data_IF_507398534154
#
_entry.id   IF_507398534154
#
_cell.length_a   1.000
_cell.length_b   1.000
_cell.length_c   1.000
_cell.angle_alpha   90.00
_cell.angle_beta   90.00
_cell.angle_gamma   90.00
#
_symmetry.space_group_name_H-M   'P 1'
#
loop_
_entity.id
_entity.type
_entity.pdbx_description
1 polymer ?
#
# COMPACT_ATOMS: atom_id res chain seq x y z
N UNK A 1 6.33 -25.28 16.34
CA UNK A 1 7.51 -26.25 16.18
C UNK A 1 8.50 -25.25 14.62
N UNK A 2 10.02 -24.78 15.15
CA UNK A 2 10.53 -24.68 13.79
C UNK A 2 10.88 -25.63 13.54
N UNK A 3 10.73 -26.57 12.14
CA UNK A 3 11.55 -27.62 11.71
C UNK A 3 12.53 -26.49 11.16
N UNK A 4 13.90 -26.52 11.01
CA UNK A 4 14.78 -26.14 10.53
C UNK A 4 15.30 -27.13 9.60
N UNK A 5 15.15 -26.86 7.77
CA UNK A 5 15.45 -28.14 7.15
C UNK A 5 16.68 -27.96 7.13
N UNK A 6 17.58 -27.35 7.40
CA UNK A 6 18.75 -27.15 7.51
C UNK A 6 19.26 -28.70 8.48
N UNK A 7 18.71 -29.23 9.27
CA UNK A 7 18.54 -30.37 9.98
C UNK A 7 18.64 -31.70 9.71
N UNK A 8 17.68 -31.44 8.56
CA UNK A 8 16.75 -32.97 7.77
C UNK A 8 17.45 -33.77 6.96
N UNK A 9 19.13 -33.26 6.91
CA UNK A 9 19.77 -34.01 5.95
C UNK A 9 19.92 -35.75 5.87
N UNK A 10 19.41 -36.51 6.57
CA UNK A 10 19.81 -37.71 7.54
C UNK A 10 18.81 -38.91 7.12
N UNK A 11 17.97 -38.60 6.74
CA UNK A 11 17.13 -40.02 6.34
C UNK A 11 15.83 -39.40 5.86
N UNK A 12 15.28 -38.34 5.08
CA UNK A 12 13.95 -38.19 3.84
C UNK A 12 14.14 -37.81 2.68
N UNK A 13 14.31 -38.32 1.78
CA UNK A 13 13.68 -37.77 0.49
C UNK A 13 13.50 -36.45 0.55
N UNK A 14 13.54 -35.16 0.97
CA UNK A 14 12.96 -34.00 0.71
C UNK A 14 11.86 -33.98 -0.38
N UNK A 15 10.77 -34.11 -0.48
CA UNK A 15 9.20 -34.13 -1.45
C UNK A 15 9.33 -32.40 -2.03
N UNK A 16 10.06 -31.85 -2.78
CA UNK A 16 9.84 -30.58 -3.05
C UNK A 16 8.49 -29.92 -3.30
N UNK A 17 7.70 -31.21 -3.45
CA UNK A 17 6.14 -31.07 -3.14
C UNK A 17 5.78 -30.30 -2.09
N UNK A 18 5.43 -31.33 -1.10
CA UNK A 18 5.70 -30.98 0.50
C UNK A 18 6.31 -30.03 1.26
N UNK A 19 7.18 -29.37 0.78
CA UNK A 19 8.26 -28.42 0.86
C UNK A 19 7.76 -27.11 0.34
N UNK A 20 7.27 -27.22 -0.55
CA UNK A 20 6.62 -25.68 -1.40
C UNK A 20 4.87 -25.72 -0.61
N UNK A 21 4.57 -26.29 -0.45
CA UNK A 21 3.08 -26.57 0.01
C UNK A 21 2.92 -25.83 1.53
N UNK A 22 4.32 -26.14 2.67
CA UNK A 22 4.42 -26.38 3.44
C UNK A 22 4.97 -24.34 3.56
N UNK A 23 6.07 -24.16 2.67
CA UNK A 23 6.49 -22.91 2.48
C UNK A 23 5.13 -21.69 2.31
N UNK A 24 4.45 -21.80 1.56
CA UNK A 24 3.10 -20.93 1.13
C UNK A 24 2.21 -21.13 2.32
N UNK A 25 1.61 -22.49 2.96
CA UNK A 25 1.39 -22.44 3.78
C UNK A 25 1.22 -21.86 5.14
N UNK A 26 2.97 -21.85 5.50
CA UNK A 26 3.45 -20.87 6.55
C UNK A 26 3.35 -19.39 6.43
N UNK A 27 3.71 -18.78 5.11
CA UNK A 27 3.58 -17.55 4.71
C UNK A 27 2.08 -16.69 4.47
N UNK A 28 0.86 -17.73 4.56
CA UNK A 28 -0.40 -17.49 4.81
C UNK A 28 -0.78 -17.73 6.07
N UNK A 29 -0.57 -18.32 6.80
CA UNK A 29 -0.46 -18.33 8.38
C UNK A 29 0.08 -17.11 9.08
N UNK A 30 1.49 -16.46 8.43
CA UNK A 30 1.91 -15.44 8.90
C UNK A 30 1.37 -14.07 8.40
N UNK A 31 0.29 -14.29 7.47
CA UNK A 31 -0.51 -13.63 6.93
C UNK A 31 1.32 -12.56 6.43
N UNK A 32 1.71 -12.97 5.68
CA UNK A 32 2.97 -11.95 4.84
C UNK A 32 2.28 -11.57 3.55
N UNK A 33 3.22 -10.85 3.13
CA UNK A 33 2.40 -10.01 1.75
C UNK A 33 3.23 -11.00 0.77
N UNK A 34 4.59 -11.03 0.89
CA UNK A 34 5.45 -12.09 0.14
C UNK A 34 6.36 -13.02 0.82
N UNK A 35 6.80 -13.91 -0.04
CA UNK A 35 7.85 -14.84 0.17
C UNK A 35 8.69 -15.27 -0.99
N UNK A 36 9.83 -14.57 -0.62
CA UNK A 36 11.05 -14.47 -1.62
C UNK A 36 11.80 -15.87 -0.94
N UNK A 37 12.26 -16.70 -2.16
CA UNK A 37 13.35 -17.73 -2.40
C UNK A 37 14.39 -17.02 -3.19
N UNK A 38 15.41 -16.71 -2.44
CA UNK A 38 16.60 -15.87 -3.10
C UNK A 38 17.64 -16.75 -2.98
N UNK A 39 18.30 -16.91 -4.56
CA UNK A 39 19.78 -18.02 -4.53
C UNK A 39 21.22 -17.63 -4.20
N UNK A 40 21.69 -18.61 -3.66
CA UNK A 40 23.35 -17.98 -3.27
C UNK A 40 24.15 -19.18 -3.25
N UNK A 41 25.31 -19.60 -2.90
CA UNK A 41 26.27 -20.42 -3.08
C UNK A 41 25.52 -21.83 -2.32
N UNK A 42 25.18 -21.37 -1.07
CA UNK A 42 24.59 -22.99 -0.22
C UNK A 42 23.14 -23.40 -0.67
N UNK A 43 22.48 -22.73 -1.71
CA UNK A 43 20.79 -22.61 -1.99
C UNK A 43 19.89 -21.77 -1.81
N UNK A 44 18.86 -21.51 -1.77
CA UNK A 44 17.74 -20.52 -1.28
C UNK A 44 17.85 -20.06 0.02
N UNK A 45 18.49 -19.31 0.31
CA UNK A 45 17.65 -18.14 1.10
C UNK A 45 16.17 -17.71 1.12
N UNK A 46 15.35 -18.25 2.44
CA UNK A 46 13.90 -18.27 2.61
C UNK A 46 13.38 -17.32 3.33
N UNK A 47 12.96 -15.77 2.76
CA UNK A 47 12.06 -15.03 3.34
C UNK A 47 11.18 -14.58 3.29
N UNK A 48 10.11 -13.93 4.25
CA UNK A 48 8.92 -13.55 4.68
C UNK A 48 8.63 -11.68 4.59
N UNK A 49 7.94 -11.41 3.79
CA UNK A 49 7.91 -9.98 3.93
C UNK A 49 6.26 -9.76 4.89
N UNK A 50 6.85 -9.49 6.53
CA UNK A 50 5.90 -9.24 7.39
C UNK A 50 5.84 -7.77 7.86
N UNK A 51 4.23 -7.03 7.59
CA UNK A 51 4.49 -5.71 8.23
C UNK A 51 5.12 -5.10 7.75
N UNK A 52 5.58 -5.74 5.82
CA UNK A 52 6.22 -4.90 4.95
C UNK A 52 7.97 -4.72 5.24
N UNK A 53 8.33 -5.55 5.74
CA UNK A 53 9.98 -5.78 6.09
C UNK A 53 10.39 -7.43 5.80
N UNK A 54 10.89 -7.38 5.20
CA UNK A 54 11.64 -8.86 4.83
C UNK A 54 13.23 -9.35 5.77
N UNK A 55 12.12 -10.60 6.54
CA UNK A 55 12.33 -11.43 7.32
C UNK A 55 13.23 -12.44 6.89
N UNK A 56 14.56 -12.73 7.08
CA UNK A 56 14.68 -14.36 6.79
C UNK A 56 14.20 -15.07 7.51
N UNK A 57 13.84 -16.56 7.20
CA UNK A 57 12.83 -17.42 8.28
C UNK A 57 13.64 -18.86 7.85
N UNK A 58 14.25 -19.32 6.97
CA UNK A 58 15.00 -20.53 6.36
C UNK A 58 16.03 -20.28 5.70
N UNK A 59 16.36 -21.48 5.35
CA UNK A 59 17.78 -21.83 3.69
C UNK A 59 16.80 -23.21 3.43
N UNK A 60 16.79 -23.33 2.52
CA UNK A 60 16.72 -24.44 1.50
C UNK A 60 17.97 -24.93 1.23
N UNK A 61 18.76 -25.83 1.57
CA UNK A 61 20.26 -26.50 0.73
C UNK A 61 19.89 -26.83 -0.36
N UNK A 62 21.18 -26.62 -1.55
CA UNK A 62 21.46 -26.54 -3.07
C UNK A 62 20.60 -27.67 -3.75
N UNK A 63 20.78 -28.95 -2.71
CA UNK A 63 20.85 -29.98 -3.62
C UNK A 63 19.10 -30.59 -3.83
N UNK A 64 18.16 -29.63 -3.54
CA UNK A 64 16.95 -29.40 -3.42
C UNK A 64 16.51 -28.19 -4.26
N UNK A 65 17.48 -27.06 -4.47
CA UNK A 65 16.62 -25.92 -4.95
C UNK A 65 16.14 -25.78 -5.95
N UNK A 66 16.83 -26.47 -7.12
CA UNK A 66 15.94 -26.22 -8.55
C UNK A 66 14.97 -27.25 -8.23
N UNK A 67 14.86 -28.01 -7.64
CA UNK A 67 13.50 -29.02 -8.03
C UNK A 67 12.23 -28.05 -7.24
N UNK A 68 12.53 -26.92 -5.91
CA UNK A 68 11.73 -25.97 -5.40
C UNK A 68 11.30 -25.07 -6.42
N UNK A 69 11.87 -24.73 -7.11
CA UNK A 69 11.79 -23.35 -7.85
C UNK A 69 11.05 -24.38 -9.55
N UNK A 70 11.13 -25.24 -9.80
CA UNK A 70 10.49 -25.94 -10.86
C UNK A 70 9.34 -25.79 -10.64
N UNK A 71 8.85 -26.88 -9.20
CA UNK A 71 7.50 -27.00 -8.20
C UNK A 71 7.00 -25.94 -8.26
N UNK A 72 7.55 -24.62 -8.35
CA UNK A 72 6.91 -23.12 -8.65
C UNK A 72 6.39 -23.17 -9.94
N UNK A 73 7.23 -23.07 -10.48
CA UNK A 73 7.40 -22.57 -11.97
C UNK A 73 6.15 -23.79 -12.82
N UNK A 74 6.01 -24.88 -12.64
CA UNK A 74 4.80 -25.91 -12.61
C UNK A 74 3.67 -25.20 -12.00
N UNK A 75 3.11 -24.87 -10.55
CA UNK A 75 2.26 -24.34 -10.24
C UNK A 75 1.41 -23.16 -10.75
N UNK A 76 2.66 -22.05 -11.30
CA UNK A 76 2.02 -20.64 -11.68
C UNK A 76 2.22 -21.30 -13.46
N UNK A 77 2.22 -22.13 -13.76
CA UNK A 77 2.14 -22.60 -15.61
C UNK A 77 2.86 -22.35 -16.56
N UNK A 78 4.58 -22.07 -15.75
CA UNK A 78 5.88 -21.23 -16.47
C UNK A 78 6.27 -22.76 -17.14
N UNK A 79 7.24 -22.18 -17.57
CA UNK A 79 8.28 -23.13 -18.43
C UNK A 79 9.34 -23.33 -17.78
N UNK A 80 9.55 -24.79 -17.35
CA UNK A 80 10.54 -25.32 -16.34
C UNK A 80 11.90 -25.33 -16.86
N UNK A 81 11.45 -25.40 -18.35
CA UNK A 81 13.05 -25.72 -19.06
C UNK A 81 13.92 -24.38 -19.31
N UNK A 82 12.88 -23.15 -19.53
CA UNK A 82 13.46 -21.89 -20.09
C UNK A 82 13.96 -21.08 -18.15
N UNK A 83 15.37 -21.31 -18.06
CA UNK A 83 16.21 -20.62 -16.65
C UNK A 83 16.78 -19.13 -17.07
N UNK A 84 16.39 -18.83 -18.30
CA UNK A 84 17.31 -17.35 -19.17
C UNK A 84 16.77 -16.52 -19.16
N UNK A 85 15.39 -16.55 -18.83
CA UNK A 85 14.38 -15.17 -18.96
C UNK A 85 13.79 -14.70 -17.91
N UNK A 86 12.92 -13.94 -17.59
CA UNK A 86 11.96 -13.73 -16.33
C UNK A 86 10.54 -14.35 -17.09
N UNK A 87 10.21 -14.97 -16.41
CA UNK A 87 8.86 -15.36 -16.19
C UNK A 87 7.88 -14.67 -14.71
N UNK A 88 6.32 -14.93 -15.13
CA UNK A 88 5.57 -14.63 -14.51
C UNK A 88 4.18 -15.06 -14.67
N UNK A 89 3.65 -15.37 -13.25
CA UNK A 89 2.35 -16.58 -13.66
C UNK A 89 1.88 -16.55 -12.40
N UNK A 90 0.62 -17.06 -12.32
CA UNK A 90 -0.09 -17.13 -11.31
C UNK A 90 -1.14 -18.64 -11.21
N UNK A 91 -1.41 -18.61 -9.65
CA UNK A 91 -2.21 -19.91 -9.41
C UNK A 91 -2.95 -19.75 -8.16
N UNK A 92 -3.86 -20.26 -7.57
CA UNK A 92 -5.08 -20.50 -6.27
C UNK A 92 -4.44 -21.71 -5.60
N UNK A 93 -4.08 -21.03 -4.51
CA UNK A 93 -3.52 -22.34 -3.31
C UNK A 93 -4.62 -22.37 -2.79
N UNK A 94 -4.97 -23.54 -1.94
CA UNK A 94 -6.06 -23.60 -0.82
C UNK A 94 -5.23 -23.98 0.20
N UNK A 95 -5.30 -23.11 1.34
CA UNK A 95 -4.80 -22.82 2.72
C UNK A 95 -5.54 -23.72 3.43
N UNK A 96 -5.27 -23.60 4.77
CA UNK A 96 -5.84 -24.05 6.03
C UNK A 96 -7.11 -23.71 5.90
N UNK A 97 -8.27 -24.44 5.64
CA UNK A 97 -9.82 -24.05 6.02
C UNK A 97 -10.67 -24.02 4.49
N UNK A 98 -9.77 -24.21 3.72
CA UNK A 98 -10.48 -24.38 2.26
C UNK A 98 -11.00 -22.91 1.52
N UNK A 99 -10.50 -22.17 2.13
CA UNK A 99 -9.73 -20.72 1.52
C UNK A 99 -8.84 -20.95 0.06
N UNK A 100 -9.58 -20.30 -0.42
CA UNK A 100 -8.59 -20.27 -2.20
C UNK A 100 -7.73 -18.56 -1.74
N UNK A 101 -6.65 -19.26 -1.94
CA UNK A 101 -6.04 -17.74 -1.91
C UNK A 101 -4.89 -17.41 -3.52
N UNK A 102 -5.44 -16.15 -4.41
CA UNK A 102 -4.88 -16.02 -5.06
C UNK A 102 -2.98 -15.85 -4.94
N UNK A 103 -1.92 -16.00 -5.90
CA UNK A 103 -0.66 -16.40 -5.68
C UNK A 103 -0.64 -15.68 -7.09
N UNK A 104 0.55 -14.67 -7.13
CA UNK A 104 0.94 -14.36 -8.15
C UNK A 104 2.62 -14.65 -7.66
N UNK A 105 3.28 -15.26 -9.43
CA UNK A 105 4.63 -15.85 -9.01
C UNK A 105 5.21 -15.19 -9.94
N UNK A 106 6.22 -14.44 -9.46
CA UNK A 106 7.53 -13.74 -10.19
C UNK A 106 8.77 -14.79 -10.19
N UNK A 107 9.51 -15.22 -11.42
CA UNK A 107 10.71 -15.99 -11.45
C UNK A 107 11.68 -15.39 -12.02
N UNK A 108 13.13 -14.75 -11.46
CA UNK A 108 13.94 -14.19 -12.58
C UNK A 108 15.20 -14.94 -12.71
N UNK A 109 15.95 -14.50 -13.42
CA UNK A 109 17.26 -15.24 -13.41
C UNK A 109 18.39 -14.49 -13.10
N UNK A 110 19.02 -15.22 -12.05
CA UNK A 110 20.43 -14.79 -10.93
C UNK A 110 21.97 -15.51 -11.47
N UNK A 111 22.54 -14.82 -11.11
CA UNK A 111 24.17 -15.94 -11.50
C UNK A 111 24.19 -17.00 -10.24
N UNK A 112 23.36 -17.08 -9.53
CA UNK A 112 23.15 -18.22 -8.44
C UNK A 112 22.10 -18.99 -8.70
N UNK A 113 21.34 -18.86 -10.26
CA UNK A 113 19.82 -19.40 -10.20
C UNK A 113 19.25 -18.67 -10.14
N UNK A 114 17.46 -19.60 -10.45
CA UNK A 114 16.71 -18.59 -10.59
C UNK A 114 15.95 -18.25 -9.36
N UNK A 115 15.61 -17.18 -9.02
CA UNK A 115 14.66 -16.33 -8.11
C UNK A 115 13.58 -16.29 -8.04
N UNK A 116 12.57 -16.68 -6.94
CA UNK A 116 11.23 -16.47 -7.28
C UNK A 116 10.74 -15.64 -5.94
N UNK A 117 9.55 -14.82 -6.44
CA UNK A 117 9.18 -13.97 -5.62
C UNK A 117 7.69 -14.51 -5.85
N UNK A 118 6.52 -15.06 -4.84
CA UNK A 118 5.19 -15.02 -4.54
C UNK A 118 4.92 -14.05 -4.02
N UNK A 119 4.09 -13.41 -4.43
CA UNK A 119 2.89 -12.37 -3.30
C UNK A 119 1.43 -13.01 -3.42
N UNK A 120 0.96 -12.75 -2.30
CA UNK A 120 -0.12 -13.26 -1.61
C UNK A 120 -1.18 -11.76 -1.56
N UNK A 121 -2.29 -12.15 -2.41
CA UNK A 121 -3.71 -11.48 -2.51
C UNK A 121 -3.99 -11.67 -1.00
N UNK A 122 -3.78 -11.40 0.17
CA UNK A 122 -4.44 -11.58 1.54
C UNK A 122 -5.59 -10.34 1.72
N UNK A 123 -6.92 -11.20 0.75
CA UNK A 123 -7.94 -10.42 1.06
C UNK A 123 -8.99 -11.30 2.44
N UNK A 124 -8.21 -10.50 3.89
CA UNK A 124 -8.66 -11.01 5.16
C UNK A 124 -10.20 -10.99 4.93
N UNK A 125 -11.06 -10.73 3.80
CA UNK A 125 -12.45 -11.07 3.69
C UNK A 125 -13.13 -9.66 3.87
N UNK A 126 -12.55 -8.72 5.39
CA UNK A 126 -12.76 -7.90 6.48
C UNK A 126 -12.92 -6.65 5.85
N UNK A 127 -14.40 -6.17 5.54
CA UNK A 127 -13.99 -4.66 4.94
C UNK A 127 -13.44 -3.49 6.54
N UNK A 128 -12.16 -3.55 5.89
CA UNK A 128 -12.00 -2.17 6.82
C UNK A 128 -12.80 -0.64 6.75
N UNK A 129 -13.70 -0.80 8.11
CA UNK A 129 -13.91 0.80 8.28
C UNK A 129 -12.80 1.81 8.73
N UNK A 130 -12.73 2.89 8.19
CA UNK A 130 -12.37 3.96 8.60
C UNK A 130 -11.84 4.11 10.01
N UNK A 131 -12.69 3.95 10.71
CA UNK A 131 -12.40 3.76 12.48
C UNK A 131 -11.52 3.05 12.73
N UNK A 132 -11.12 1.97 12.12
CA UNK A 132 -10.29 0.44 12.44
C UNK A 132 -8.63 0.99 11.42
N UNK A 133 -8.85 1.81 10.76
CA UNK A 133 -7.31 2.31 9.97
C UNK A 133 -6.09 2.50 11.06
N UNK A 134 -6.60 2.98 12.13
CA UNK A 134 -5.67 3.29 12.69
C UNK A 134 -5.31 5.14 12.74
N UNK A 135 -5.76 5.64 12.16
CA UNK A 135 -5.32 7.29 12.43
C UNK A 135 -6.16 7.60 13.55
N UNK A 136 -5.75 8.82 13.60
CA UNK A 136 -6.43 9.78 15.06
C UNK A 136 -7.81 10.06 14.34
N UNK A 137 -8.14 10.32 15.62
CA UNK A 137 -9.49 11.08 15.94
C UNK A 137 -9.84 12.12 14.95
N UNK A 138 -8.86 12.96 14.51
CA UNK A 138 -8.96 14.29 13.85
C UNK A 138 -8.86 14.05 12.71
N UNK A 139 -7.77 12.84 12.26
CA UNK A 139 -7.72 12.76 11.01
C UNK A 139 -8.80 11.86 10.62
N UNK A 140 -9.50 11.30 11.15
CA UNK A 140 -10.82 10.28 10.47
C UNK A 140 -12.03 11.12 10.23
N UNK A 141 -12.39 12.18 11.78
CA UNK A 141 -13.37 13.19 11.48
C UNK A 141 -12.81 14.20 10.26
N UNK A 142 -11.48 14.78 9.37
CA UNK A 142 -11.80 15.68 8.55
C UNK A 142 -12.10 14.74 7.02
N UNK A 143 -11.38 13.35 7.25
CA UNK A 143 -11.77 12.69 6.18
C UNK A 143 -13.26 12.77 5.84
N UNK A 144 -14.13 12.12 7.13
CA UNK A 144 -15.65 12.04 6.98
C UNK A 144 -16.10 13.11 6.14
N UNK A 145 -15.68 14.60 7.39
CA UNK A 145 -16.19 15.79 6.33
C UNK A 145 -15.87 16.27 4.68
N UNK A 146 -14.83 15.61 4.91
CA UNK A 146 -14.44 16.44 3.39
C UNK A 146 -15.47 15.36 2.40
N UNK A 147 -15.35 14.18 2.74
CA UNK A 147 -16.48 13.15 1.82
C UNK A 147 -18.32 13.73 1.79
N UNK A 148 -18.46 14.56 2.86
CA UNK A 148 -19.81 14.75 2.69
C UNK A 148 -19.85 15.89 1.49
N UNK A 149 -18.65 16.63 0.87
CA UNK A 149 -19.03 17.66 0.08
C UNK A 149 -19.52 17.25 -0.98
N UNK A 150 -20.22 17.78 -1.98
CA UNK A 150 -20.45 17.59 -3.22
C UNK A 150 -19.99 17.68 -4.35
N UNK A 151 -18.77 18.10 -4.62
CA UNK A 151 -17.65 18.58 -5.60
C UNK A 151 -16.65 19.45 -4.35
N UNK A 152 -15.12 18.59 -5.16
CA UNK A 152 -13.80 19.24 -4.81
C UNK A 152 -12.97 17.57 -5.38
N UNK A 153 -11.14 17.90 -4.74
CA UNK A 153 -10.44 16.76 -4.75
C UNK A 153 -10.58 16.59 -3.33
N UNK A 154 -9.99 15.21 -2.93
CA UNK A 154 -9.37 14.49 -1.89
C UNK A 154 -8.23 13.85 -2.07
N UNK A 155 -7.23 13.71 -1.49
CA UNK A 155 -5.73 13.31 -1.85
C UNK A 155 -5.52 12.38 -0.44
N UNK A 156 -5.41 11.41 -1.21
CA UNK A 156 -4.54 9.83 -0.10
C UNK A 156 -3.03 9.98 -0.52
N UNK A 157 -2.05 10.41 0.20
CA UNK A 157 -0.74 10.48 -0.24
C UNK A 157 0.63 9.96 0.62
N UNK A 158 1.77 9.30 0.05
CA UNK A 158 2.47 8.46 0.50
C UNK A 158 2.78 7.75 0.04
N UNK A 159 4.19 6.91 0.36
CA UNK A 159 5.04 5.89 -0.62
C UNK A 159 4.34 4.76 -1.10
N UNK A 160 4.89 3.83 -1.68
CA UNK A 160 4.66 2.52 -1.98
C UNK A 160 4.51 1.98 -0.52
N UNK A 161 3.11 1.13 0.05
CA UNK A 161 2.83 0.19 1.10
C UNK A 161 2.10 1.05 1.79
N UNK A 162 1.87 2.45 1.92
CA UNK A 162 1.77 3.41 2.72
C UNK A 162 0.06 3.18 3.47
N UNK A 163 -0.37 2.22 2.44
CA UNK A 163 -2.23 1.64 2.68
C UNK A 163 -3.20 2.85 2.34
N UNK A 164 -2.45 3.48 1.09
CA UNK A 164 -3.34 4.45 0.54
C UNK A 164 -4.61 3.70 0.13
N UNK A 165 -4.60 2.39 -1.19
CA UNK A 165 -5.86 1.88 -1.71
C UNK A 165 -6.96 1.74 -0.65
N UNK A 166 -5.70 0.92 0.67
CA UNK A 166 -7.11 0.45 2.12
C UNK A 166 -8.14 1.60 2.79
N UNK A 167 -7.23 2.98 2.59
CA UNK A 167 -8.19 4.12 3.23
C UNK A 167 -8.95 4.64 1.99
N UNK A 168 -8.88 4.63 1.10
CA UNK A 168 -9.47 4.97 -0.42
C UNK A 168 -10.91 4.10 -0.47
N UNK A 169 -10.57 2.75 -0.22
CA UNK A 169 -12.24 1.80 -0.35
C UNK A 169 -12.64 1.57 1.09
N UNK A 170 -11.85 2.20 2.23
CA UNK A 170 -12.58 2.44 3.64
C UNK A 170 -13.55 3.97 3.70
N UNK A 171 -12.97 4.89 2.77
CA UNK A 171 -13.94 5.96 2.33
C UNK A 171 -15.27 5.46 1.44
N UNK A 172 -14.96 4.64 0.20
CA UNK A 172 -15.98 4.28 -0.48
C UNK A 172 -17.27 3.73 0.58
N UNK A 173 -17.01 3.31 1.11
CA UNK A 173 -17.71 2.37 2.14
C UNK A 173 -18.61 3.32 3.16
N UNK A 174 -17.59 4.07 3.58
CA UNK A 174 -18.47 5.13 4.59
C UNK A 174 -18.94 6.03 3.80
N UNK A 175 -18.83 6.14 2.27
CA UNK A 175 -19.90 6.78 1.46
C UNK A 175 -21.26 6.51 1.25
N UNK A 176 -20.71 5.05 0.64
CA UNK A 176 -21.91 4.48 0.58
C UNK A 176 -22.99 3.62 1.67
N UNK A 177 -22.71 3.64 2.72
CA UNK A 177 -23.27 3.43 4.23
C UNK A 177 -24.27 4.85 4.70
N UNK A 178 -23.40 5.97 4.66
CA UNK A 178 -23.99 7.32 4.88
C UNK A 178 -25.07 8.02 3.62
N UNK A 179 -24.66 7.88 2.74
CA UNK A 179 -25.82 8.05 1.10
C UNK A 179 -26.09 6.81 0.53
N UNK A 180 -27.00 6.14 0.81
CA UNK A 180 -27.33 5.48 0.18
C UNK A 180 -27.94 5.80 -1.17
N UNK A 181 -27.47 5.18 -2.65
CA UNK A 181 -27.94 5.78 -3.63
C UNK A 181 -27.10 6.85 -4.20
N UNK A 182 -25.82 7.16 -3.71
CA UNK A 182 -25.04 7.85 -4.13
C UNK A 182 -24.15 7.39 -5.57
N UNK A 183 -24.18 7.70 -6.68
CA UNK A 183 -23.22 7.08 -7.77
C UNK A 183 -21.98 7.09 -7.24
N UNK A 184 -21.49 6.12 -6.73
CA UNK A 184 -20.02 6.15 -6.73
C UNK A 184 -19.58 4.92 -7.95
N UNK A 185 -17.96 5.72 -8.40
CA UNK A 185 -17.71 4.66 -9.17
C UNK A 185 -16.13 4.92 -9.44
N UNK A 186 -15.43 3.93 -9.45
CA UNK A 186 -13.96 3.99 -9.22
C UNK A 186 -13.44 3.39 -10.88
N UNK A 187 -11.82 4.06 -11.13
CA UNK A 187 -10.79 3.66 -12.27
C UNK A 187 -10.15 2.72 -11.47
N UNK A 188 -9.20 1.94 -11.63
CA UNK A 188 -8.19 1.42 -10.83
C UNK A 188 -7.27 0.63 -11.69
N UNK A 189 -6.37 -0.05 -11.40
CA UNK A 189 -4.95 -0.55 -12.20
C UNK A 189 -4.21 -0.87 -11.36
N UNK A 190 -4.18 -2.41 -10.93
CA UNK A 190 -5.93 -3.40 -10.88
C UNK A 190 -6.78 -3.05 -9.99
N UNK A 191 -7.79 -3.61 -9.96
CA UNK A 191 -9.06 -3.45 -8.85
C UNK A 191 -8.35 -4.21 -7.76
N UNK A 192 -7.58 -3.90 -6.72
CA UNK A 192 -6.78 -5.00 -5.39
C UNK A 192 -8.48 -5.15 -4.44
N UNK A 193 -9.40 -4.65 -4.71
CA UNK A 193 -10.23 -5.35 -4.07
C UNK A 193 -11.56 -4.81 -4.37
N UNK A 194 -13.14 -5.69 -4.26
CA UNK A 194 -14.16 -6.02 -4.71
C UNK A 194 -14.61 -5.14 -3.09
N UNK A 195 -15.59 -4.07 -3.43
CA UNK A 195 -16.38 -3.39 -2.47
C UNK A 195 -17.99 -3.31 -3.17
N UNK A 196 -18.83 -3.82 -2.17
CA UNK A 196 -20.09 -4.18 -3.07
C UNK A 196 -20.70 -2.34 -2.89
N UNK A 197 -21.42 -2.29 -3.56
CA UNK A 197 -22.51 -1.27 -4.08
C UNK A 197 -21.40 -0.07 -4.45
N UNK A 198 -19.74 -0.26 -5.26
CA UNK A 198 -19.53 0.53 -6.14
C UNK A 198 -18.87 0.06 -7.23
N UNK A 199 -19.64 0.60 -8.08
CA UNK A 199 -19.22 0.41 -9.75
C UNK A 199 -17.66 0.53 -9.59
N UNK A 200 -16.79 -0.97 -9.86
CA UNK A 200 -15.44 -0.11 -10.11
C UNK A 200 -15.30 -0.96 -11.73
N UNK A 201 -14.51 0.17 -12.34
CA UNK A 201 -13.78 -0.30 -13.58
C UNK A 201 -11.99 -0.48 -13.32
N UNK A 202 -11.22 -1.88 -13.93
CA UNK A 202 -10.14 -1.79 -14.39
C UNK A 202 -10.27 -0.88 -15.78
N UNK A 203 -8.98 -0.40 -15.74
CA UNK A 203 -8.59 0.10 -17.04
C UNK A 203 -7.45 -0.82 -17.53
N UNK A 204 -7.44 -0.80 -18.52
CA UNK A 204 -6.12 -1.78 -19.36
C UNK A 204 -4.68 -1.08 -19.56
N UNK A 205 -3.89 -0.20 -19.44
CA UNK A 205 -2.79 0.42 -19.95
C UNK A 205 -2.25 0.61 -21.01
N UNK A 206 -2.26 -0.56 -21.69
CA UNK A 206 -2.00 -1.33 -23.30
C UNK A 206 -3.35 -1.29 -24.30
N UNK A 207 -4.39 -1.72 -23.19
CA UNK A 207 -5.52 -1.53 -24.26
C UNK A 207 -6.13 -0.23 -24.92
N UNK A 208 -7.59 -0.47 -25.65
CA UNK A 208 -8.69 1.00 -25.76
C UNK A 208 -9.28 1.56 -24.30
N UNK A 209 -9.14 0.75 -23.30
CA UNK A 209 -9.93 1.31 -21.99
C UNK A 209 -8.51 1.96 -21.03
N UNK A 210 -7.65 2.95 -21.59
CA UNK A 210 -6.80 3.27 -20.69
C UNK A 210 -7.38 4.59 -19.80
N UNK A 211 -7.20 5.34 -18.70
CA UNK A 211 -7.36 6.22 -17.63
C UNK A 211 -8.01 7.16 -18.24
N UNK A 212 -7.45 7.82 -19.48
CA UNK A 212 -7.91 9.36 -19.97
C UNK A 212 -9.55 8.81 -20.93
N UNK A 213 -9.18 8.14 -21.59
CA UNK A 213 -10.27 7.47 -22.20
C UNK A 213 -11.61 7.03 -21.35
N UNK A 214 -11.46 6.51 -20.30
CA UNK A 214 -12.58 6.05 -19.11
C UNK A 214 -12.86 7.47 -18.38
N UNK A 215 -11.91 7.81 -18.29
CA UNK A 215 -12.57 9.43 -17.07
C UNK A 215 -13.80 10.43 -18.33
N UNK A 216 -12.75 10.94 -19.04
CA UNK A 216 -13.98 11.18 -20.82
C UNK A 216 -15.45 10.95 -20.92
N UNK A 217 -15.28 9.32 -20.64
CA UNK A 217 -16.43 8.65 -20.57
C UNK A 217 -17.61 8.76 -19.37
N UNK A 218 -17.18 8.78 -18.33
CA UNK A 218 -17.62 8.92 -16.94
C UNK A 218 -17.95 9.80 -16.55
N UNK A 219 -17.28 11.34 -17.08
CA UNK A 219 -18.08 12.33 -16.83
C UNK A 219 -18.88 12.75 -17.59
N UNK A 220 -19.53 11.78 -18.29
CA UNK A 220 -21.02 11.99 -19.11
C UNK A 220 -22.45 10.91 -19.14
N UNK A 221 -21.43 10.07 -17.83
CA UNK A 221 -22.63 9.41 -17.22
C UNK A 221 -22.69 9.43 -15.44
N UNK A 222 -23.88 10.06 -15.30
CA UNK A 222 -24.44 10.43 -14.03
C UNK A 222 -23.67 9.92 -12.71
N UNK A 223 -22.02 9.87 -12.42
CA UNK A 223 -21.39 9.77 -11.44
C UNK A 223 -21.52 11.43 -10.42
N UNK A 224 -21.75 10.88 -9.14
CA UNK A 224 -21.65 11.81 -8.40
C UNK A 224 -20.04 12.09 -7.81
N UNK A 225 -19.28 10.97 -7.40
CA UNK A 225 -17.86 10.08 -6.59
C UNK A 225 -17.63 9.49 -7.68
N UNK A 226 -16.13 10.10 -7.92
CA UNK A 226 -15.15 9.21 -9.08
C UNK A 226 -13.78 9.12 -7.89
N UNK A 227 -13.67 7.46 -7.94
CA UNK A 227 -12.54 6.78 -7.35
C UNK A 227 -11.24 7.38 -8.34
N UNK A 228 -10.26 7.95 -8.67
CA UNK A 228 -9.39 7.26 -9.03
C UNK A 228 -8.07 6.66 -8.65
N UNK A 229 -8.08 5.83 -8.99
CA UNK A 229 -6.50 4.62 -8.41
C UNK A 229 -5.56 5.36 -7.59
N UNK A 230 -4.74 6.25 -8.84
CA UNK A 230 -3.61 7.38 -8.75
C UNK A 230 -2.96 8.15 -9.74
N UNK A 231 -2.72 8.95 -9.21
CA UNK A 231 -2.55 10.30 -10.09
C UNK A 231 -0.88 10.18 -10.42
N UNK A 232 -0.91 9.97 -11.11
CA UNK A 232 0.73 9.54 -11.85
C UNK A 232 1.80 10.33 -12.95
N UNK A 233 0.77 11.02 -13.67
CA UNK A 233 1.37 11.91 -14.86
C UNK A 233 0.69 13.27 -15.09
N UNK A 234 0.89 14.47 -15.44
CA UNK A 234 0.70 15.99 -15.84
C UNK A 234 -0.93 14.99 -16.20
N UNK A 235 -1.09 14.70 -17.78
CA UNK A 235 -2.47 14.33 -17.65
C UNK A 235 -3.41 13.52 -17.13
N UNK A 236 -3.25 12.96 -16.17
CA UNK A 236 -3.82 12.44 -14.93
C UNK A 236 -4.43 13.01 -13.65
N UNK A 237 -3.39 14.35 -13.68
CA UNK A 237 -4.02 15.26 -13.03
C UNK A 237 -4.72 16.75 -13.33
N UNK A 238 -4.55 16.75 -14.94
CA UNK A 238 -5.40 17.79 -15.34
C UNK A 238 -7.04 16.58 -15.40
N UNK A 239 -7.06 15.93 -15.92
CA UNK A 239 -8.42 15.26 -15.69
C UNK A 239 -9.00 15.13 -14.53
N UNK A 240 -8.10 14.60 -13.50
CA UNK A 240 -8.55 14.65 -12.30
C UNK A 240 -9.03 16.10 -11.59
N UNK A 241 -8.35 17.09 -11.54
CA UNK A 241 -9.05 18.18 -11.56
C UNK A 241 -9.76 18.62 -12.63
N UNK A 242 -10.06 18.67 -14.22
CA UNK A 242 -11.39 19.36 -14.37
C UNK A 242 -12.58 18.80 -14.03
N UNK A 243 -12.64 16.82 -13.49
CA UNK A 243 -13.88 16.40 -13.00
C UNK A 243 -14.19 17.08 -11.64
N UNK A 244 -13.09 17.41 -10.86
CA UNK A 244 -13.22 18.41 -9.79
C UNK A 244 -13.62 19.41 -9.90
N UNK A 245 -13.65 20.47 -10.75
CA UNK A 245 -14.59 21.86 -11.49
C UNK A 245 -15.51 21.73 -12.04
N UNK A 246 -15.56 20.37 -12.91
CA UNK A 246 -17.14 20.10 -13.20
C UNK A 246 -17.97 19.51 -12.37
N UNK A 247 -17.50 19.33 -11.08
CA UNK A 247 -18.90 19.42 -9.70
C UNK A 247 -18.44 17.80 -9.40
N UNK A 248 -17.79 17.57 -9.68
CA UNK A 248 -17.74 16.01 -8.93
C UNK A 248 -16.90 15.32 -7.56
N UNK A 249 -17.13 15.08 -7.12
CA UNK A 249 -16.43 14.78 -5.73
C UNK A 249 -15.09 13.45 -6.14
N UNK A 250 -13.94 13.80 -6.26
CA UNK A 250 -13.00 12.72 -6.80
C UNK A 250 -12.11 12.64 -5.27
N UNK A 251 -11.70 11.26 -5.59
CA UNK A 251 -10.65 10.50 -4.59
C UNK A 251 -9.90 10.02 -4.86
N UNK A 252 -8.27 10.01 -4.79
CA UNK A 252 -6.91 9.57 -5.76
C UNK A 252 -5.90 9.95 -4.93
N UNK A 253 -5.59 9.18 -4.73
CA UNK A 253 -3.94 8.84 -4.24
C UNK A 253 -2.63 9.44 -5.17
N UNK A 254 -1.81 10.20 -4.45
CA UNK A 254 -0.38 10.36 -4.69
C UNK A 254 0.64 9.93 -4.51
N UNK A 255 1.42 10.12 -5.26
CA UNK A 255 2.80 9.76 -4.39
C UNK A 255 3.92 10.60 -3.92
N UNK A 256 3.57 11.05 -2.87
CA UNK A 256 4.47 12.40 -2.51
C UNK A 256 5.11 12.32 -0.71
N UNK A 257 5.43 12.93 -0.49
CA UNK A 257 5.90 12.84 1.10
C UNK A 257 5.03 13.07 2.47
N UNK A 258 4.54 14.77 1.77
CA UNK A 258 4.03 15.68 3.15
C UNK A 258 2.90 16.15 1.84
N UNK A 259 2.27 16.89 3.31
CA UNK A 259 1.36 17.27 1.73
C UNK A 259 1.57 18.75 1.21
N UNK A 260 2.72 19.11 1.79
CA UNK A 260 3.23 20.36 0.78
C UNK A 260 3.91 20.21 0.05
N UNK A 261 4.36 19.21 0.22
CA UNK A 261 4.93 18.37 -1.48
C UNK A 261 4.13 17.95 -2.29
N UNK A 262 3.20 17.44 -1.78
CA UNK A 262 1.72 17.13 -2.81
C UNK A 262 1.14 18.24 -3.19
N UNK A 263 0.81 19.62 -2.86
CA UNK A 263 0.98 20.62 -3.63
C UNK A 263 1.36 21.08 -4.65
N UNK A 264 3.29 21.15 -4.39
CA UNK A 264 4.15 21.41 -5.03
C UNK A 264 4.23 20.74 -6.45
N UNK A 265 3.98 19.15 -6.27
CA UNK A 265 4.20 18.08 -7.11
C UNK A 265 2.97 18.72 -8.26
N UNK A 266 1.88 18.63 -7.78
CA UNK A 266 0.55 19.11 -8.85
C UNK A 266 0.81 20.68 -9.42
N UNK A 267 1.18 21.45 -8.32
CA UNK A 267 1.80 22.75 -9.53
C UNK A 267 3.27 22.33 -10.51
N UNK A 268 4.12 21.03 -10.21
CA UNK A 268 4.96 20.67 -11.15
C UNK A 268 4.21 20.19 -12.19
N UNK A 269 3.25 19.36 -11.96
CA UNK A 269 2.43 18.55 -12.96
C UNK A 269 1.91 19.70 -13.75
N UNK A 270 1.72 21.25 -13.15
CA UNK A 270 1.09 22.32 -14.76
C UNK A 270 0.10 22.38 -14.53
N UNK A 271 -0.57 22.03 -13.03
CA UNK A 271 -1.78 22.97 -12.16
C UNK A 271 -1.61 23.50 -12.12
N UNK A 272 -2.60 24.82 -12.28
CA UNK A 272 -2.62 26.20 -12.42
C UNK A 272 -2.94 26.32 -10.59
N UNK A 273 -2.18 27.09 -9.64
CA UNK A 273 -2.48 27.43 -8.26
C UNK A 273 -4.29 27.67 -8.39
N UNK A 274 -5.34 28.37 -8.95
CA UNK A 274 -6.60 28.80 -9.23
C UNK A 274 -7.11 27.83 -8.87
N UNK A 275 -6.63 26.47 -9.72
CA UNK A 275 -7.79 25.70 -9.48
C UNK A 275 -7.62 24.63 -8.71
N UNK A 276 -6.02 24.37 -8.13
CA UNK A 276 -5.95 23.58 -7.09
C UNK A 276 -6.48 24.20 -6.15
N UNK A 277 -6.59 25.82 -5.90
CA UNK A 277 -7.41 26.50 -4.28
C UNK A 277 -8.84 25.96 -4.57
N UNK A 278 -9.30 25.91 -5.67
CA UNK A 278 -10.92 25.72 -5.89
C UNK A 278 -11.44 24.06 -6.06
N UNK A 279 -10.47 23.42 -6.36
CA UNK A 279 -11.00 22.17 -6.18
C UNK A 279 -10.47 21.22 -4.68
N UNK A 280 -9.08 21.35 -4.36
CA UNK A 280 -8.50 20.85 -3.47
C UNK A 280 -9.29 21.18 -2.40
N UNK A 281 -9.56 20.18 -1.43
CA UNK A 281 -10.63 20.08 -0.25
C UNK A 281 -9.72 19.64 1.03
N UNK A 282 -9.06 18.36 1.00
CA UNK A 282 -8.44 17.99 1.86
C UNK A 282 -6.91 16.97 0.98
N UNK A 283 -5.85 17.08 2.10
CA UNK A 283 -4.68 15.93 1.59
C UNK A 283 -4.62 15.46 2.86
N UNK A 284 -4.49 13.87 2.94
CA UNK A 284 -4.07 13.21 3.98
C UNK A 284 -2.86 12.51 3.24
N UNK A 285 -2.04 12.88 3.99
CA UNK A 285 0.02 12.15 3.76
C UNK A 285 -0.50 11.19 5.19
N UNK A 286 -0.04 9.79 4.25
CA UNK A 286 -0.05 8.41 5.59
C UNK A 286 1.19 7.72 5.30
N UNK A 287 1.70 7.11 6.74
CA UNK A 287 2.81 5.99 6.78
C UNK A 287 1.98 5.04 7.26
N UNK A 288 2.25 3.98 7.20
CA UNK A 288 2.18 2.42 8.13
C UNK A 288 3.35 2.38 8.97
N UNK A 289 2.79 2.02 10.18
CA UNK A 289 3.89 1.64 11.05
C UNK A 289 3.64 0.42 11.70
N UNK A 290 4.75 -0.29 12.07
CA UNK A 290 4.38 -1.83 12.86
C UNK A 290 3.92 -1.37 13.89
N UNK A 291 3.49 -2.21 14.97
CA UNK A 291 2.70 -2.18 16.02
C UNK A 291 3.70 -3.18 17.14
N UNK A 292 3.77 -2.81 18.08
CA UNK A 292 4.59 -3.28 19.16
C UNK A 292 3.63 -4.82 19.38
N UNK A 293 4.14 -6.23 18.94
CA UNK A 293 3.95 -7.45 19.34
C UNK A 293 2.87 -7.22 20.74
N UNK A 294 1.61 -7.62 21.19
CA UNK A 294 0.80 -7.37 22.07
C UNK A 294 1.21 -8.74 23.06
N UNK A 295 1.74 -9.81 22.48
CA UNK A 295 2.30 -10.69 23.36
C UNK A 295 3.93 -10.75 24.13
N UNK A 296 4.25 -10.29 23.45
CA UNK A 296 5.94 -10.15 23.86
C UNK A 296 6.37 -8.52 24.21
N UNK A 297 5.72 -8.41 24.31
CA UNK A 297 5.76 -6.50 24.16
C UNK A 297 7.07 -6.22 23.40
N UNK A 298 7.26 -6.16 22.50
CA UNK A 298 8.01 -6.23 21.71
C UNK A 298 9.48 -6.84 21.61
N UNK A 299 9.67 -7.79 22.65
CA UNK A 299 10.59 -8.69 22.53
C UNK A 299 10.70 -9.67 22.01
N UNK A 300 10.10 -10.17 21.27
CA UNK A 300 10.41 -10.77 19.67
C UNK A 300 9.70 -12.43 20.60
N UNK A 301 8.95 -13.08 20.19
CA UNK A 301 7.97 -14.28 20.19
C UNK A 301 7.60 -15.08 18.46
N UNK A 302 7.38 -16.46 19.06
CA UNK A 302 6.97 -16.89 18.26
C UNK A 302 5.73 -16.85 17.39
N UNK A 303 4.86 -16.00 17.88
CA UNK A 303 3.64 -14.73 17.73
C UNK A 303 4.19 -14.33 16.08
N UNK A 304 5.31 -13.56 16.67
CA UNK A 304 5.93 -12.49 15.79
C UNK A 304 7.05 -13.09 14.97
N UNK A 305 7.03 -14.09 14.74
CA UNK A 305 8.64 -14.46 14.06
C UNK A 305 9.46 -14.00 14.82
N UNK A 306 9.64 -13.52 16.06
CA UNK A 306 10.76 -13.13 16.86
C UNK A 306 11.67 -11.44 16.59
N UNK A 307 10.14 -10.96 15.88
CA UNK A 307 10.07 -9.25 15.30
C UNK A 307 10.29 -8.44 15.95
N UNK A 308 9.34 -8.74 16.94
CA UNK A 308 8.88 -8.32 17.93
C UNK A 308 7.27 -7.32 17.87
N UNK A 309 7.23 -7.09 16.09
CA UNK A 309 6.36 -6.44 15.96
C UNK A 309 4.94 -7.43 15.40
N UNK A 310 3.62 -7.14 15.65
CA UNK A 310 2.48 -7.83 14.35
C UNK A 310 1.50 -6.81 14.36
N UNK A 311 0.93 -6.84 13.13
CA UNK A 311 0.61 -5.67 12.66
C UNK A 311 0.61 -4.59 11.85
N UNK A 312 0.19 -3.58 11.63
CA UNK A 312 0.13 -2.11 11.16
C UNK A 312 -0.97 -1.67 11.67
N UNK A 313 -0.65 -0.01 11.71
CA UNK A 313 -1.30 1.52 11.96
C UNK A 313 -1.28 1.99 11.05
N UNK A 314 -2.20 2.64 10.51
CA UNK A 314 -1.83 4.34 9.97
C UNK A 314 -1.30 5.32 11.05
N UNK A 315 0.22 6.00 10.36
CA UNK A 315 0.03 7.39 11.23
C UNK A 315 -0.25 8.07 10.00
N UNK A 316 -1.02 9.69 10.10
CA UNK A 316 -1.48 10.55 8.82
C UNK A 316 -1.72 11.45 9.52
N UNK A 317 -1.32 12.70 8.71
CA UNK A 317 -1.36 14.21 8.85
C UNK A 317 -2.54 14.52 7.59
N UNK A 318 -3.99 15.02 7.86
CA UNK A 318 -4.47 16.10 7.05
C UNK A 318 -4.24 17.30 7.03
N UNK A 319 -4.10 17.74 6.20
CA UNK A 319 -4.45 19.38 5.72
C UNK A 319 -5.53 19.63 5.06
N UNK A 320 -6.49 20.25 6.05
CA UNK A 320 -7.64 20.93 5.31
C UNK A 320 -7.56 22.27 4.69
N UNK A 321 -7.70 22.08 3.67
CA UNK A 321 -8.10 23.40 2.94
C UNK A 321 -8.57 24.39 3.40
N UNK A 322 -7.83 25.35 4.03
CA UNK A 322 -8.75 26.86 4.52
C UNK A 322 -8.32 27.98 3.56
N UNK A 323 -8.93 29.49 3.79
CA UNK A 323 -7.92 30.61 3.09
C UNK A 323 -6.74 31.58 3.46
N UNK A 324 -6.09 30.87 4.40
CA UNK A 324 -4.63 31.05 4.54
C UNK A 324 -3.72 30.33 3.76
N UNK A 325 -4.39 28.62 3.91
CA UNK A 325 -3.14 27.87 2.84
C UNK A 325 -3.99 28.09 1.25
N UNK A 326 -5.07 28.39 0.97
CA UNK A 326 -5.40 28.98 -0.44
C UNK A 326 -4.51 29.81 -0.89
N UNK A 327 -4.39 31.33 -0.07
CA UNK A 327 -3.91 32.65 -0.40
C UNK A 327 -2.39 32.05 -0.46
N UNK A 328 -1.57 31.76 0.46
CA UNK A 328 -0.11 30.72 0.26
C UNK A 328 0.42 30.32 -1.17
N UNK A 329 -0.61 29.20 -1.44
CA UNK A 329 -0.86 28.86 -3.22
C UNK A 329 -0.67 29.44 -3.94
N UNK A 330 -1.46 30.60 -3.96
CA UNK A 330 -1.66 31.55 -4.71
C UNK A 330 -0.35 32.07 -5.15
N UNK A 331 0.05 32.96 -4.04
CA UNK A 331 1.16 33.35 -3.66
C UNK A 331 2.25 32.66 -3.89
N UNK A 332 2.72 31.76 -4.39
CA UNK A 332 3.16 30.85 -4.90
C UNK A 332 4.63 30.85 -3.70
N UNK A 333 3.85 30.79 -2.85
CA UNK A 333 4.69 30.42 -1.33
C UNK A 333 5.60 29.30 -1.47
N UNK A 334 7.19 29.49 -1.10
CA UNK A 334 7.76 28.15 -0.76
C UNK A 334 7.78 27.16 -0.33
N UNK A 335 7.62 25.56 -0.36
CA UNK A 335 7.04 24.59 -0.06
C UNK A 335 7.80 23.86 1.80
N UNK A 336 8.63 24.63 1.93
CA UNK A 336 9.27 24.87 3.93
C UNK A 336 8.43 25.87 4.24
N UNK A 337 7.49 26.44 4.06
CA UNK A 337 6.65 27.76 4.65
C UNK A 337 5.38 27.65 4.54
N UNK A 338 4.98 26.35 3.67
CA UNK A 338 3.55 25.97 2.96
C UNK A 338 3.61 24.58 4.23
N UNK A 339 4.77 23.53 4.47
CA UNK A 339 4.45 22.82 5.64
C UNK A 339 4.76 23.69 7.22
N UNK A 340 5.36 24.82 7.08
CA UNK A 340 4.67 25.23 8.72
C UNK A 340 3.55 25.67 8.68
N UNK A 341 3.12 26.29 8.07
CA UNK A 341 1.53 26.78 7.92
C UNK A 341 0.59 25.55 7.75
N UNK A 342 0.95 24.50 7.53
CA UNK A 342 0.13 23.55 7.58
C UNK A 342 0.52 22.86 8.68
N UNK A 343 1.60 22.42 9.14
CA UNK A 343 1.88 22.04 10.86
C UNK A 343 1.11 22.82 12.11
N UNK A 344 1.06 24.26 11.59
CA UNK A 344 0.52 25.02 12.78
C UNK A 344 -0.84 24.74 13.13
N UNK A 345 -1.37 24.24 11.82
CA UNK A 345 -2.86 23.85 12.02
C UNK A 345 -3.07 22.17 12.57
N UNK A 346 -2.22 21.34 11.93
CA UNK A 346 -2.26 20.09 11.61
C UNK A 346 -1.07 19.30 12.43
N UNK A 347 -1.05 18.63 13.50
CA UNK A 347 0.09 17.82 13.67
C UNK A 347 0.85 17.06 12.63
N UNK A 348 1.88 17.06 12.68
CA UNK A 348 3.04 16.86 11.73
C UNK A 348 2.93 15.17 11.28
N UNK A 349 3.14 14.31 10.40
CA UNK A 349 3.12 13.22 10.24
C UNK A 349 4.44 12.11 11.78
N UNK A 350 5.45 13.25 11.92
CA UNK A 350 6.27 13.01 13.14
C UNK A 350 5.61 13.06 14.41
N UNK A 351 4.85 13.89 14.87
CA UNK A 351 3.89 14.11 15.98
C UNK A 351 2.87 13.36 15.78
N UNK A 352 2.27 13.05 15.26
CA UNK A 352 1.42 11.67 15.22
C UNK A 352 2.06 10.15 15.18
N UNK A 353 3.05 10.11 15.08
CA UNK A 353 3.88 9.05 15.02
C UNK A 353 4.18 8.98 16.20
N UNK A 354 4.78 10.41 16.56
CA UNK A 354 5.35 10.02 18.12
C UNK A 354 4.43 10.10 19.37
N UNK A 355 3.09 10.27 19.12
CA UNK A 355 2.04 10.00 19.80
C UNK A 355 1.60 8.28 19.71
N UNK A 356 1.67 7.66 18.98
CA UNK A 356 1.77 6.22 19.05
C UNK A 356 2.74 5.46 19.53
N UNK A 357 4.34 6.39 19.49
CA UNK A 357 4.57 5.11 20.87
C UNK A 357 4.80 5.86 22.15
N UNK A 358 4.16 7.11 22.48
CA UNK A 358 3.54 7.18 23.33
C UNK A 358 2.19 6.26 24.36
N UNK A 359 1.62 5.81 23.18
CA UNK A 359 0.35 5.42 23.29
C UNK A 359 1.20 3.28 23.66
N UNK A 360 2.34 3.19 23.58
CA UNK A 360 3.30 1.90 23.08
C UNK A 360 3.17 0.89 22.16
N UNK A 361 1.70 1.73 21.00
CA UNK A 361 1.63 1.15 20.31
C UNK A 361 2.80 0.72 18.87
N UNK A 362 3.77 1.34 18.93
CA UNK A 362 4.73 1.22 17.95
C UNK A 362 6.03 1.37 18.88
N UNK A 363 7.51 1.65 18.41
CA UNK A 363 8.78 2.02 18.93
C UNK A 363 9.01 3.17 18.03
N UNK A 364 10.11 4.26 18.82
CA UNK A 364 10.74 4.89 18.27
C UNK A 364 11.51 4.45 17.27
N UNK A 365 12.06 3.41 17.04
CA UNK A 365 13.16 2.75 16.11
C UNK A 365 12.57 2.37 14.81
N UNK A 366 11.18 2.01 15.05
CA UNK A 366 9.93 2.10 13.94
C UNK A 366 9.56 3.10 13.05
N UNK A 367 9.62 4.59 14.23
CA UNK A 367 9.18 5.66 13.53
C UNK A 367 10.34 6.06 12.34
N UNK A 368 11.55 5.88 13.42
CA UNK A 368 12.91 6.45 12.69
C UNK A 368 12.68 5.39 10.92
N UNK A 369 12.62 4.12 11.46
CA UNK A 369 13.24 3.61 9.85
C UNK A 369 11.43 3.91 8.78
N UNK A 370 10.61 4.28 9.27
CA UNK A 370 9.74 4.91 8.77
C UNK A 370 9.54 6.27 7.74
N UNK A 371 10.21 6.91 8.74
CA UNK A 371 10.02 8.75 8.61
C UNK A 371 11.49 8.99 8.50
N UNK A 372 12.57 8.51 9.09
CA UNK A 372 13.96 9.10 9.19
C UNK A 372 13.87 9.80 10.28
N UNK A 373 15.11 9.94 10.62
CA UNK A 373 16.01 10.51 11.65
C UNK A 373 15.33 12.10 11.65
N UNK A 374 14.95 12.75 12.59
CA UNK A 374 14.57 14.20 12.67
C UNK A 374 15.77 14.97 13.23
N UNK A 375 16.97 15.17 12.82
CA UNK A 375 17.62 16.43 13.34
C UNK A 375 17.19 17.00 14.03
N UNK A 376 17.28 17.74 15.49
CA UNK A 376 16.13 18.99 15.65
C UNK A 376 16.45 20.06 15.02
N UNK A 377 16.88 20.09 13.98
CA UNK A 377 17.24 21.12 12.91
C UNK A 377 16.62 20.85 11.07
N UNK A 378 15.24 20.84 10.95
CA UNK A 378 14.09 20.82 10.02
C UNK A 378 15.34 20.70 8.81
N UNK A 379 16.14 20.19 8.53
CA UNK A 379 16.63 19.59 6.91
C UNK A 379 16.73 17.86 7.10
N UNK A 380 15.25 17.35 6.07
CA UNK A 380 15.85 16.05 5.93
C UNK A 380 16.45 16.04 4.65
N UNK A 381 17.92 15.12 5.23
CA UNK A 381 19.19 15.45 3.98
C UNK A 381 18.53 13.86 2.71
N UNK A 382 18.27 14.07 1.82
CA UNK A 382 17.57 12.91 1.05
C UNK A 382 19.21 13.13 -0.02
N UNK A 383 20.22 11.97 0.08
CA UNK A 383 20.55 11.82 -0.91
C UNK A 383 20.21 10.78 -1.61
#
# INVERSE_FOLDING_TARGET
>A
MRTTYANAVDSMVLDAVALVDDLVSQALLASASDLHLEPGAGGLAVRLRLDGVLNKIDHIPASIADNVIARLKVMGELLTYRTDIPQEGSFSFKGLGDLKHDVRLAVFPTIHGERAVLRFFCDDGKPRSIDNLGLSDAVVASLKNATEQTSGLILVTGPAGAGKSTTLYALARHMLDATPGRSVVSLEDPVEQRVEGLTQIQVQPFGELNYARAMRSLLRQDVEVLFVGEIRDAESAHIVIEAALTGHLVLSTLHSGDPAETIARLIEMGIAPYQLTSTLRLINSQRLLRKTCPDCCGQGCECCFATGYKYRTACGQAAVMNDHLRQAIIDHTPTGKLRTLINENHPSLQECAMHLVQMKQTTTDEVRRVLGTVDGSGRTDTE
#
